data_IF_474755181476
#
_entry.id   IF_474755181476
#
_cell.length_a   1.000
_cell.length_b   1.000
_cell.length_c   1.000
_cell.angle_alpha   90.00
_cell.angle_beta   90.00
_cell.angle_gamma   90.00
#
_symmetry.space_group_name_H-M   'P 1'
#
loop_
_entity.id
_entity.type
_entity.pdbx_description
1 polymer ?
#
# COMPACT_ATOMS: atom_id res chain seq x y z
N UNK A 1 4.52 -20.07 -40.04
CA UNK A 1 3.20 -20.58 -39.44
C UNK A 1 3.74 -20.67 -37.63
N UNK A 2 2.72 -19.44 -37.35
CA UNK A 2 3.14 -19.79 -35.30
C UNK A 2 4.06 -20.18 -34.71
N UNK A 3 4.79 -19.19 -34.12
CA UNK A 3 5.14 -19.41 -32.44
C UNK A 3 6.41 -18.01 -31.85
N UNK A 4 5.29 -17.01 -31.78
CA UNK A 4 5.69 -16.15 -31.35
C UNK A 4 5.11 -16.35 -29.88
N UNK A 5 5.93 -17.16 -29.00
CA UNK A 5 5.92 -16.90 -27.37
C UNK A 5 5.94 -16.32 -26.57
N UNK A 6 4.82 -15.30 -26.82
CA UNK A 6 4.65 -13.90 -25.91
C UNK A 6 5.05 -14.54 -24.31
N UNK A 7 6.51 -14.11 -23.87
CA UNK A 7 6.79 -14.36 -22.78
C UNK A 7 5.82 -13.18 -21.78
N UNK A 8 4.95 -14.21 -21.03
CA UNK A 8 4.10 -13.60 -20.12
C UNK A 8 5.37 -13.60 -18.92
N UNK A 9 5.74 -12.29 -18.87
CA UNK A 9 7.37 -11.79 -18.51
C UNK A 9 6.39 -11.72 -16.72
N UNK A 10 6.96 -12.96 -15.71
CA UNK A 10 6.88 -12.92 -14.23
C UNK A 10 7.66 -11.49 -13.62
N UNK A 11 6.71 -10.70 -12.94
CA UNK A 11 7.41 -9.19 -12.62
C UNK A 11 7.88 -9.44 -11.45
N UNK A 12 8.94 -9.95 -11.17
CA UNK A 12 9.61 -10.33 -10.34
C UNK A 12 9.29 -8.96 -8.75
N UNK A 13 9.23 -7.99 -9.09
CA UNK A 13 8.56 -6.89 -8.32
C UNK A 13 7.74 -6.84 -7.28
N UNK A 14 6.39 -7.40 -8.12
CA UNK A 14 5.03 -7.71 -7.62
C UNK A 14 5.27 -8.66 -6.68
N UNK A 15 5.81 -10.04 -7.30
CA UNK A 15 5.90 -11.43 -6.67
C UNK A 15 6.65 -10.90 -5.16
N UNK A 16 7.85 -10.45 -5.13
CA UNK A 16 8.81 -9.69 -3.93
C UNK A 16 7.93 -9.27 -3.28
N UNK A 17 7.45 -8.26 -3.62
CA UNK A 17 6.34 -7.10 -2.56
C UNK A 17 5.40 -7.83 -2.06
N UNK A 18 4.42 -8.60 -2.73
CA UNK A 18 3.50 -9.46 -2.43
C UNK A 18 4.08 -10.57 -0.95
N UNK A 19 4.69 -11.39 -1.08
CA UNK A 19 5.61 -12.21 -0.32
C UNK A 19 6.13 -11.44 1.06
N UNK A 20 6.42 -10.07 1.01
CA UNK A 20 6.79 -8.91 2.57
C UNK A 20 5.74 -8.41 2.86
N UNK A 21 4.47 -8.52 2.29
CA UNK A 21 3.35 -8.06 2.89
C UNK A 21 2.63 -9.26 3.58
N UNK A 22 2.99 -10.56 3.18
CA UNK A 22 2.20 -11.72 3.68
C UNK A 22 2.99 -11.77 5.23
N UNK A 23 4.64 -11.87 4.76
CA UNK A 23 5.36 -12.09 5.83
C UNK A 23 4.92 -11.00 6.86
N UNK A 24 5.11 -10.10 6.39
CA UNK A 24 4.67 -9.07 7.48
C UNK A 24 3.39 -9.06 8.39
N UNK A 25 3.02 -9.11 7.26
CA UNK A 25 1.17 -9.89 8.21
C UNK A 25 1.16 -10.72 9.04
N UNK A 26 1.62 -11.74 8.95
CA UNK A 26 1.97 -12.86 9.31
C UNK A 26 2.35 -12.31 10.78
N UNK A 27 3.64 -11.77 10.51
CA UNK A 27 4.80 -11.35 12.25
C UNK A 27 3.58 -10.32 12.97
N UNK A 28 2.45 -9.58 12.41
CA UNK A 28 2.04 -8.78 12.78
C UNK A 28 0.64 -9.33 13.64
N UNK A 29 0.24 -10.49 12.95
CA UNK A 29 -0.95 -11.19 13.64
C UNK A 29 -0.04 -12.20 15.07
N UNK A 30 1.56 -12.12 15.25
CA UNK A 30 1.64 -13.30 16.21
C UNK A 30 2.30 -12.41 17.37
N UNK A 31 2.61 -10.80 16.91
CA UNK A 31 3.60 -10.49 18.30
C UNK A 31 2.42 -8.44 18.10
N UNK A 32 1.03 -8.46 18.63
CA UNK A 32 0.52 -7.95 18.30
C UNK A 32 0.90 -6.06 18.94
N UNK A 33 1.52 -6.62 20.18
CA UNK A 33 2.22 -5.18 20.85
C UNK A 33 2.92 -4.89 20.42
N UNK A 34 4.29 -5.48 20.14
CA UNK A 34 5.70 -4.81 19.89
C UNK A 34 5.35 -5.10 18.22
N UNK A 35 4.91 -5.63 17.28
CA UNK A 35 4.57 -5.42 16.23
C UNK A 35 4.07 -3.70 15.43
N UNK A 36 3.54 -2.93 16.40
CA UNK A 36 2.49 -2.03 15.58
C UNK A 36 3.53 -0.97 16.23
N UNK A 37 4.48 -0.96 17.38
CA UNK A 37 5.90 -0.04 17.69
C UNK A 37 6.69 0.03 16.43
N UNK A 38 6.96 -1.62 15.72
CA UNK A 38 7.59 -1.59 14.73
C UNK A 38 7.18 -1.68 13.61
N UNK A 39 6.35 -1.12 13.49
CA UNK A 39 5.44 -0.85 12.69
C UNK A 39 5.29 0.79 12.05
N UNK A 40 5.04 1.66 13.18
CA UNK A 40 5.56 2.62 13.23
C UNK A 40 7.07 3.30 12.78
N UNK A 41 7.98 2.61 13.35
CA UNK A 41 8.87 2.86 13.09
C UNK A 41 9.42 2.35 11.39
N UNK A 42 8.98 1.42 11.22
CA UNK A 42 9.57 1.02 9.74
C UNK A 42 8.36 2.34 8.31
N UNK A 43 7.36 2.13 8.98
CA UNK A 43 6.08 3.07 8.30
C UNK A 43 6.82 4.53 8.25
N UNK A 44 7.50 5.21 9.30
CA UNK A 44 8.26 6.40 9.28
C UNK A 44 8.95 6.74 8.97
N UNK A 45 10.36 5.67 8.40
CA UNK A 45 11.38 5.53 7.72
C UNK A 45 10.88 5.67 6.17
N UNK A 46 9.87 4.52 5.51
CA UNK A 46 9.41 4.80 4.26
C UNK A 46 8.96 6.22 3.84
N UNK A 47 7.56 6.70 5.18
CA UNK A 47 7.41 7.97 4.62
C UNK A 47 8.61 8.79 4.70
N UNK A 48 9.46 9.07 5.52
CA UNK A 48 10.64 10.03 5.09
C UNK A 48 11.56 9.72 4.01
N UNK A 49 11.46 8.86 3.49
CA UNK A 49 12.36 8.09 2.00
C UNK A 49 11.75 8.58 1.34
N UNK A 50 10.44 8.00 1.05
CA UNK A 50 9.13 8.57 0.25
C UNK A 50 9.26 10.40 0.09
N UNK A 51 9.07 10.80 1.35
CA UNK A 51 9.50 12.78 1.36
C UNK A 51 10.54 12.82 0.18
N UNK A 52 11.93 12.12 0.88
CA UNK A 52 12.92 13.04 0.49
C UNK A 52 13.08 12.34 -1.39
N UNK A 53 12.49 11.23 -1.81
CA UNK A 53 12.56 10.56 -3.31
C UNK A 53 12.17 11.40 -3.62
N UNK A 54 10.83 12.60 -3.47
CA UNK A 54 9.79 12.90 -3.90
C UNK A 54 9.78 14.95 -4.23
N UNK A 55 11.04 15.06 -2.91
CA UNK A 55 11.55 16.25 -3.26
C UNK A 55 13.01 16.43 -4.13
N UNK A 56 13.66 14.79 -4.41
CA UNK A 56 14.40 14.72 -4.93
C UNK A 56 14.24 15.06 -6.76
N UNK A 57 13.17 14.27 -7.34
CA UNK A 57 12.82 14.42 -7.96
C UNK A 57 12.23 15.51 -8.59
N UNK A 58 12.05 16.17 -7.61
CA UNK A 58 11.47 18.09 -8.35
C UNK A 58 12.89 18.46 -8.26
N UNK A 59 13.61 18.33 -7.78
CA UNK A 59 15.23 19.14 -8.21
C UNK A 59 15.79 18.62 -9.28
N UNK A 60 15.91 17.57 -9.85
CA UNK A 60 17.09 16.71 -10.50
C UNK A 60 15.57 16.24 -11.45
N UNK A 61 14.62 16.53 -11.68
CA UNK A 61 13.98 16.03 -12.84
C UNK A 61 13.51 17.35 -13.99
N UNK A 62 14.39 18.07 -14.74
CA UNK A 62 14.45 18.61 -16.05
C UNK A 62 12.90 18.13 -17.18
N UNK A 63 12.08 17.36 -16.69
CA UNK A 63 11.13 16.78 -17.75
C UNK A 63 9.63 17.05 -17.27
N UNK A 64 10.08 17.85 -15.50
CA UNK A 64 8.57 18.16 -15.41
C UNK A 64 8.56 19.18 -15.11
N UNK A 65 7.08 19.86 -15.67
CA UNK A 65 6.40 21.45 -15.95
C UNK A 65 6.77 21.97 -14.40
N UNK A 66 7.06 23.09 -14.10
CA UNK A 66 7.24 23.97 -12.75
C UNK A 66 6.13 23.59 -11.87
N UNK A 67 4.93 23.58 -12.50
CA UNK A 67 3.38 23.16 -11.44
C UNK A 67 3.80 21.52 -10.98
N UNK A 68 4.44 20.63 -11.62
CA UNK A 68 4.69 19.08 -11.74
C UNK A 68 6.11 19.46 -10.45
N UNK A 69 7.14 20.15 -10.62
CA UNK A 69 7.78 20.36 -9.66
C UNK A 69 7.78 21.09 -8.35
N UNK A 70 6.71 22.14 -8.02
CA UNK A 70 6.20 22.75 -7.27
C UNK A 70 5.34 21.72 -6.32
N UNK A 71 4.29 20.64 -7.22
CA UNK A 71 3.50 19.25 -6.32
C UNK A 71 4.34 18.37 -6.19
N UNK A 72 5.07 18.14 -6.50
CA UNK A 72 6.31 17.47 -5.97
C UNK A 72 7.27 17.44 -5.05
N UNK A 73 7.35 18.83 -4.87
CA UNK A 73 8.10 19.73 -3.90
C UNK A 73 7.46 19.46 -2.55
N UNK A 74 6.63 20.54 -2.18
CA UNK A 74 5.46 20.34 -1.69
C UNK A 74 4.93 18.88 -1.02
N UNK A 75 4.28 17.88 -1.65
CA UNK A 75 4.31 16.75 -1.40
C UNK A 75 5.40 16.14 -0.71
N UNK A 76 6.79 16.14 -1.14
CA UNK A 76 7.53 15.38 -0.74
C UNK A 76 8.02 16.05 0.60
N UNK A 77 7.97 17.79 0.95
CA UNK A 77 8.22 17.87 1.86
C UNK A 77 6.99 18.12 3.27
N UNK A 78 5.75 17.80 2.99
CA UNK A 78 4.56 17.48 3.74
C UNK A 78 4.96 16.00 4.14
N UNK A 79 5.39 15.05 3.45
CA UNK A 79 5.81 13.67 3.88
C UNK A 79 6.87 13.66 4.89
N UNK A 80 7.78 14.85 4.75
CA UNK A 80 9.27 15.12 5.66
C UNK A 80 8.45 15.11 6.74
N UNK A 81 8.07 16.23 7.18
CA UNK A 81 7.59 16.96 8.07
C UNK A 81 6.60 15.33 9.25
N UNK A 82 5.49 15.17 7.93
CA UNK A 82 4.47 14.33 9.07
C UNK A 82 5.70 12.35 9.55
N UNK A 83 6.45 12.74 8.87
CA UNK A 83 7.48 11.54 9.20
C UNK A 83 7.73 11.85 10.91
N UNK A 84 8.38 13.25 10.88
CA UNK A 84 9.22 13.68 11.62
C UNK A 84 8.11 13.78 13.26
N UNK A 85 7.19 14.19 12.96
CA UNK A 85 5.89 14.70 14.13
C UNK A 85 5.41 12.82 14.24
N UNK A 86 5.18 11.84 13.30
CA UNK A 86 5.07 10.26 14.18
C UNK A 86 6.44 9.79 14.63
N UNK A 87 7.62 10.30 14.55
CA UNK A 87 8.88 9.66 14.81
C UNK A 87 8.52 10.78 16.54
N UNK A 88 8.35 11.73 16.68
CA UNK A 88 8.77 12.73 17.81
C UNK A 88 7.39 12.02 18.95
N UNK A 89 5.94 11.57 18.48
CA UNK A 89 4.69 11.70 19.03
C UNK A 89 5.31 10.08 19.58
N UNK A 90 6.05 9.07 18.98
CA UNK A 90 6.19 7.58 19.27
C UNK A 90 6.80 7.87 20.32
N UNK A 91 8.10 8.83 20.53
CA UNK A 91 8.62 8.92 22.00
C UNK A 91 7.74 9.25 22.89
N UNK A 92 6.67 10.15 23.08
CA UNK A 92 6.19 10.58 24.00
C UNK A 92 5.32 10.20 24.41
N UNK A 93 4.20 9.41 23.33
CA UNK A 93 3.07 8.75 23.78
C UNK A 93 2.68 8.29 22.70
N UNK A 94 3.16 6.73 22.28
CA UNK A 94 2.95 5.70 21.29
C UNK A 94 1.19 5.29 20.69
N UNK A 95 0.48 5.51 21.95
CA UNK A 95 -0.86 5.73 21.54
C UNK A 95 -1.38 6.60 20.48
N UNK A 96 -0.77 7.78 20.43
CA UNK A 96 -1.49 8.80 19.52
C UNK A 96 -0.24 8.46 18.35
N UNK A 97 0.45 8.11 18.37
CA UNK A 97 1.29 7.45 16.96
C UNK A 97 0.70 6.11 16.40
N UNK A 98 0.03 5.47 16.77
CA UNK A 98 -0.95 4.20 16.74
C UNK A 98 -1.83 4.84 15.60
N UNK A 99 -2.61 5.59 16.31
CA UNK A 99 -4.38 6.11 15.63
C UNK A 99 -3.64 6.85 14.31
N UNK A 100 -2.73 7.62 14.32
CA UNK A 100 -2.04 8.36 13.16
C UNK A 100 -1.60 7.02 11.86
N UNK A 101 -1.02 5.93 12.50
CA UNK A 101 -0.48 5.14 11.64
C UNK A 101 -1.70 4.12 10.90
N UNK A 102 -2.66 4.08 12.23
CA UNK A 102 -3.75 3.62 11.38
C UNK A 102 -4.87 4.08 10.82
N UNK A 103 -5.14 5.43 10.75
CA UNK A 103 -5.45 6.52 9.60
C UNK A 103 -5.11 6.62 8.84
N UNK A 104 -3.87 6.49 8.68
CA UNK A 104 -3.03 6.43 6.94
C UNK A 104 -3.10 5.58 6.66
N UNK A 105 -3.26 3.95 7.13
CA UNK A 105 -3.16 2.53 6.55
C UNK A 105 -4.37 2.98 6.10
N UNK A 106 -5.53 3.14 6.61
CA UNK A 106 -6.58 3.14 6.58
C UNK A 106 -7.00 3.69 5.19
N UNK A 107 -6.44 5.00 5.46
CA UNK A 107 -6.53 5.70 3.28
C UNK A 107 -6.31 5.04 2.91
N UNK A 108 -4.80 4.47 2.65
CA UNK A 108 -4.10 3.66 1.59
C UNK A 108 -4.89 2.66 1.48
N UNK A 109 -5.57 1.76 1.94
CA UNK A 109 -6.43 0.56 2.14
C UNK A 109 -7.55 0.90 1.18
N UNK A 110 -8.21 2.18 1.56
CA UNK A 110 -9.35 2.61 0.59
C UNK A 110 -8.74 2.74 -1.04
N UNK A 111 -7.48 3.27 -0.81
CA UNK A 111 -7.20 4.12 -2.11
C UNK A 111 -7.01 2.77 -3.10
N UNK A 112 -6.35 1.69 -1.95
CA UNK A 112 -5.92 0.78 -2.80
C UNK A 112 -7.07 -0.19 -3.29
N UNK A 113 -8.08 -0.36 -2.21
CA UNK A 113 -9.32 -1.09 -2.98
C UNK A 113 -10.16 -0.12 -3.53
N UNK A 114 -10.32 0.64 -4.45
CA UNK A 114 -10.97 1.07 -5.03
C UNK A 114 -10.20 1.55 -6.22
N UNK A 115 -8.60 1.15 -6.65
CA UNK A 115 -8.00 1.11 -7.58
C UNK A 115 -8.21 -0.08 -8.44
N UNK A 116 -8.37 -1.18 -7.28
CA UNK A 116 -8.82 -1.95 -7.83
C UNK A 116 -10.03 -2.54 -8.54
N UNK A 117 -11.09 -2.34 -7.61
CA UNK A 117 -12.23 -2.03 -8.34
C UNK A 117 -12.13 -1.64 -9.60
N UNK A 118 -11.43 -0.39 -9.59
CA UNK A 118 -11.42 0.62 -10.59
C UNK A 118 -10.83 -0.62 -11.86
N UNK A 119 -9.60 -1.28 -11.52
CA UNK A 119 -8.98 -1.96 -12.59
C UNK A 119 -9.50 -3.06 -13.04
N UNK A 120 -10.49 -4.10 -12.27
CA UNK A 120 -11.11 -5.06 -12.29
C UNK A 120 -12.78 -4.56 -13.49
N UNK A 121 -12.68 -3.69 -12.91
CA UNK A 121 -14.21 -3.28 -13.93
C UNK A 121 -13.41 -2.64 -15.25
N UNK A 122 -12.73 -1.69 -15.26
CA UNK A 122 -12.04 -0.99 -16.70
C UNK A 122 -11.05 -2.21 -17.57
N UNK A 123 -10.17 -2.59 -16.77
CA UNK A 123 -9.56 -3.53 -17.93
C UNK A 123 -9.87 -4.96 -18.51
N UNK A 124 -10.58 -4.97 -19.93
CA UNK A 124 -11.33 -6.19 -20.00
C UNK A 124 -9.69 -7.36 -20.36
N UNK A 125 -8.67 -6.91 -20.72
CA UNK A 125 -7.44 -7.12 -20.88
C UNK A 125 -7.45 -8.62 -19.94
N UNK A 126 -7.67 -8.88 -19.17
CA UNK A 126 -8.04 -9.32 -17.36
C UNK A 126 -9.15 -10.50 -17.83
N UNK A 127 -8.36 -11.99 -17.65
CA UNK A 127 -9.66 -13.29 -17.86
C UNK A 127 -10.74 -12.81 -16.80
N UNK A 128 -11.92 -13.10 -17.37
CA UNK A 128 -12.67 -12.95 -16.46
C UNK A 128 -12.99 -13.23 -14.72
N UNK A 129 -12.12 -14.58 -14.72
CA UNK A 129 -12.19 -14.70 -13.36
C UNK A 129 -11.48 -13.37 -12.56
N UNK A 130 -10.05 -13.26 -13.05
CA UNK A 130 -9.27 -12.98 -12.18
C UNK A 130 -10.19 -10.84 -12.32
N UNK A 131 -11.00 -10.56 -13.22
CA UNK A 131 -11.38 -9.03 -12.52
C UNK A 131 -12.45 -9.71 -11.83
N UNK A 132 -13.31 -10.49 -11.75
CA UNK A 132 -14.07 -11.05 -10.68
C UNK A 132 -13.42 -10.55 -9.13
N UNK A 133 -11.95 -11.73 -9.11
CA UNK A 133 -11.39 -11.48 -7.67
C UNK A 133 -10.98 -10.38 -7.39
N UNK A 134 -10.41 -9.58 -8.53
CA UNK A 134 -10.15 -7.76 -7.75
C UNK A 134 -11.24 -6.97 -7.50
N UNK A 135 -12.36 -6.74 -8.28
CA UNK A 135 -13.68 -6.60 -7.83
C UNK A 135 -14.36 -7.20 -6.49
N UNK A 136 -13.92 -8.36 -6.09
CA UNK A 136 -14.28 -8.68 -4.81
C UNK A 136 -13.35 -8.51 -3.55
N UNK A 137 -12.00 -8.99 -4.09
CA UNK A 137 -11.13 -8.60 -2.82
C UNK A 137 -10.95 -6.60 -2.93
N UNK A 138 -11.32 -6.07 -3.94
CA UNK A 138 -11.55 -4.40 -3.60
C UNK A 138 -12.59 -4.22 -2.65
N UNK A 139 -13.45 -5.08 -3.07
CA UNK A 139 -14.74 -4.79 -1.91
C UNK A 139 -14.64 -4.96 -0.47
N UNK A 140 -13.74 -6.06 -0.38
CA UNK A 140 -13.29 -6.62 0.98
C UNK A 140 -12.88 -5.61 1.69
N UNK A 141 -11.30 -5.43 0.84
CA UNK A 141 -10.33 -4.56 1.72
C UNK A 141 -10.87 -2.72 1.60
N UNK A 142 -12.30 -2.43 1.07
CA UNK A 142 -12.53 -1.12 1.42
C UNK A 142 -13.88 -1.48 2.61
N UNK A 143 -13.93 -2.73 2.80
CA UNK A 143 -14.76 -2.46 3.74
C UNK A 143 -14.18 -2.98 5.21
N UNK A 144 -13.00 -4.11 5.05
CA UNK A 144 -12.13 -3.58 6.62
C UNK A 144 -12.01 -2.55 6.86
N UNK A 145 -11.35 -1.66 5.85
CA UNK A 145 -10.83 -0.30 6.12
C UNK A 145 -11.56 0.37 6.83
N UNK A 146 -12.96 0.35 6.42
CA UNK A 146 -13.84 1.31 7.22
C UNK A 146 -13.98 0.74 8.47
N UNK A 147 -14.23 -0.58 8.65
CA UNK A 147 -14.12 -1.43 9.73
C UNK A 147 -13.11 -1.56 10.76
N UNK A 148 -12.16 -1.13 10.77
CA UNK A 148 -10.44 -0.77 11.26
C UNK A 148 -11.17 0.45 11.86
N UNK A 149 -11.30 1.74 11.05
CA UNK A 149 -11.31 2.73 12.00
C UNK A 149 -12.45 2.88 12.83
N UNK A 150 -13.52 2.31 12.67
CA UNK A 150 -14.99 2.25 13.57
C UNK A 150 -14.42 1.52 14.83
N UNK A 151 -13.67 0.16 14.58
CA UNK A 151 -13.49 -0.95 15.42
C UNK A 151 -12.14 0.36 16.41
N UNK A 152 -11.24 0.66 16.02
CA UNK A 152 -10.25 1.42 16.46
C UNK A 152 -10.64 2.56 17.87
N UNK A 153 -11.88 2.67 17.94
CA UNK A 153 -12.18 3.61 18.92
C UNK A 153 -12.63 2.45 20.23
N UNK A 154 -12.75 1.65 19.61
CA UNK A 154 -13.47 0.61 20.42
C UNK A 154 -12.22 -0.46 21.22
N UNK A 155 -11.64 -1.11 20.66
CA UNK A 155 -10.55 -2.31 20.50
C UNK A 155 -9.32 -2.34 19.05
N UNK A 156 -8.24 -2.03 20.34
CA UNK A 156 -6.93 -1.89 19.43
C UNK A 156 -6.54 -3.26 18.72
N UNK A 157 -6.63 -4.29 19.69
CA UNK A 157 -6.58 -5.75 18.98
C UNK A 157 -7.26 -5.99 17.93
N UNK A 158 -8.63 -5.90 17.86
CA UNK A 158 -9.39 -6.53 16.88
C UNK A 158 -8.65 -5.28 15.83
N UNK A 159 -8.66 -4.11 15.83
CA UNK A 159 -8.05 -3.60 14.62
C UNK A 159 -6.83 -3.30 13.92
N UNK A 160 -5.73 -4.03 15.13
CA UNK A 160 -4.32 -4.87 14.59
C UNK A 160 -5.24 -6.66 13.45
N UNK A 161 -5.94 -6.87 14.00
CA UNK A 161 -6.34 -8.44 13.42
C UNK A 161 -6.82 -7.48 11.56
N UNK A 162 -7.31 -6.89 11.71
CA UNK A 162 -8.28 -6.56 10.90
C UNK A 162 -7.29 -5.62 9.92
N UNK A 163 -6.64 -4.69 10.13
CA UNK A 163 -4.97 -4.55 9.31
C UNK A 163 -4.62 -5.77 8.69
N UNK A 164 -3.74 -6.74 9.72
CA UNK A 164 -3.23 -7.68 9.37
C UNK A 164 -4.01 -8.40 8.50
N UNK A 165 -5.40 -9.05 8.37
CA UNK A 165 -6.29 -9.48 6.86
C UNK A 165 -5.89 -8.92 5.75
N UNK A 166 -5.98 -7.16 5.96
CA UNK A 166 -6.32 -6.36 4.84
C UNK A 166 -4.81 -6.58 4.14
N UNK A 167 -3.78 -6.27 5.27
CA UNK A 167 -2.07 -6.34 4.53
C UNK A 167 -2.14 -7.85 3.79
N UNK A 168 -2.46 -8.68 4.48
CA UNK A 168 -2.37 -10.76 3.74
C UNK A 168 -3.15 -10.30 2.36
N UNK A 169 -4.47 -9.88 2.43
CA UNK A 169 -5.18 -10.00 0.65
C UNK A 169 -4.61 -9.37 -0.24
N UNK A 170 -3.73 -8.02 0.29
CA UNK A 170 -3.18 -7.30 -0.62
C UNK A 170 -1.93 -8.09 -1.00
N UNK A 171 -0.84 -8.42 -0.19
CA UNK A 171 0.03 -9.29 -0.11
C UNK A 171 -0.10 -10.57 -1.46
N UNK A 172 -1.56 -11.34 -0.79
CA UNK A 172 -2.01 -12.40 -2.06
C UNK A 172 -2.17 -11.80 -3.74
N UNK A 173 -2.54 -10.36 -3.24
CA UNK A 173 -3.17 -10.38 -4.73
C UNK A 173 -1.96 -9.45 -5.76
N UNK A 174 -1.08 -8.91 -4.95
CA UNK A 174 0.19 -8.33 -5.50
C UNK A 174 0.99 -9.72 -5.87
N UNK A 175 1.08 -10.84 -5.30
CA UNK A 175 1.62 -12.05 -5.62
C UNK A 175 1.33 -13.02 -6.98
N UNK A 176 -0.28 -12.83 -7.03
CA UNK A 176 -1.07 -13.67 -7.78
C UNK A 176 -0.60 -12.62 -9.24
N UNK A 177 -0.90 -10.64 -9.51
CA UNK A 177 -0.57 -10.21 -10.60
C UNK A 177 0.99 -10.37 -10.92
N UNK A 178 2.09 -10.68 -9.93
CA UNK A 178 3.73 -10.73 -10.52
C UNK A 178 3.29 -12.68 -10.99
N UNK A 179 2.72 -13.60 -10.70
CA UNK A 179 2.43 -14.53 -11.38
C UNK A 179 1.68 -14.37 -12.93
N UNK A 180 0.72 -13.88 -12.77
CA UNK A 180 -0.11 -13.67 -14.12
C UNK A 180 0.49 -12.87 -15.54
N UNK A 181 1.25 -11.81 -14.83
CA UNK A 181 2.33 -10.74 -15.94
C UNK A 181 1.23 -9.92 -16.16
N UNK A 182 0.49 -9.57 -16.01
CA UNK A 182 -0.77 -8.64 -15.73
C UNK A 182 0.02 -7.15 -15.66
N UNK A 183 0.88 -7.23 -14.54
CA UNK A 183 1.57 -5.71 -14.06
C UNK A 183 1.54 -4.82 -15.66
N UNK A 184 2.18 -6.03 -16.57
CA UNK A 184 2.71 -4.97 -17.69
C UNK A 184 1.86 -4.32 -18.47
N UNK A 185 0.61 -4.84 -18.26
CA UNK A 185 -0.74 -4.34 -19.20
C UNK A 185 -1.26 -2.75 -18.67
N UNK A 186 -0.86 -2.62 -17.28
CA UNK A 186 -1.21 -2.05 -16.54
C UNK A 186 -0.33 -0.50 -16.75
N UNK A 187 0.99 -0.46 -17.21
CA UNK A 187 1.67 0.58 -16.90
C UNK A 187 2.12 1.00 -18.92
N UNK A 188 1.07 0.61 -19.81
CA UNK A 188 1.09 1.30 -21.07
C UNK A 188 0.12 2.55 -21.40
N UNK A 189 -0.08 2.75 -20.28
CA UNK A 189 -1.10 3.63 -20.61
C UNK A 189 -0.60 5.08 -20.06
#
# INVERSE_FOLDING_TARGET
MSDESKKKGITSSSIINGVILMILSTIVFFYTGTALIFLIYVFTIIILISGISRVNMSINNEKLSNIGKATKFISGFVLIIISFVIFITTLGDPTFSTDILIFLLTIGLIIIGIARVGTGVVNEKFIKWFRILLIIVGIVTIVLSFSSILVAELDTIITIYLIAISLFVNGFTRFLYGLTGTEKLSKKE
#
